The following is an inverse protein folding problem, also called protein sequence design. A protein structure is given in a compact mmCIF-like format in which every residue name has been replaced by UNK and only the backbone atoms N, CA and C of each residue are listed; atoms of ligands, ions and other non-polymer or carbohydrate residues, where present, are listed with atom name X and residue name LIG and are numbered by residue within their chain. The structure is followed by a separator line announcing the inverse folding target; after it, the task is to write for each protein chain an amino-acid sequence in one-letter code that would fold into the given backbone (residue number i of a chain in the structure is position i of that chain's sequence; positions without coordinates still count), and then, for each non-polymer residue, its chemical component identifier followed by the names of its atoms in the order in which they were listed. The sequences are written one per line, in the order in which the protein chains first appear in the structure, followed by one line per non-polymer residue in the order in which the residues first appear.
data_IF_921921274134
#
_entry.id   IF_921921274134
#
_cell.length_a   1.000
_cell.length_b   1.000
_cell.length_c   1.000
_cell.angle_alpha   90.00
_cell.angle_beta   90.00
_cell.angle_gamma   90.00
#
_symmetry.space_group_name_H-M   'P 1'
#
loop_
_entity.id
_entity.type
_entity.pdbx_description
1 polymer ?
#
# COMPACT_ATOMS: atom_id res chain seq x y z
N UNK A 1 -38.97 6.37 22.02
CA UNK A 1 -39.90 6.09 20.96
C UNK A 1 -38.72 6.47 19.52
N UNK A 2 -38.62 5.41 18.91
CA UNK A 2 -38.15 5.43 17.14
C UNK A 2 -38.51 4.82 16.56
N UNK A 3 -39.78 5.58 15.68
CA UNK A 3 -40.63 5.35 14.76
C UNK A 3 -39.93 4.80 13.30
N UNK A 4 -39.52 3.83 13.46
CA UNK A 4 -39.20 3.39 11.86
C UNK A 4 -40.02 3.68 10.88
N UNK A 5 -39.91 4.57 10.07
CA UNK A 5 -40.67 4.90 8.60
C UNK A 5 -40.16 3.55 7.53
N UNK A 6 -41.18 2.25 8.05
CA UNK A 6 -41.01 1.39 6.67
C UNK A 6 -41.76 1.89 5.46
N UNK A 7 -40.67 1.93 4.41
CA UNK A 7 -41.44 2.90 3.46
C UNK A 7 -41.65 1.47 2.45
N UNK A 8 -43.08 1.15 2.11
CA UNK A 8 -43.33 0.28 0.90
C UNK A 8 -42.84 0.59 -0.05
N UNK A 9 -42.64 -0.63 -0.42
CA UNK A 9 -41.60 -0.86 -1.94
C UNK A 9 -42.56 -0.13 -3.29
N UNK A 10 -41.63 0.49 -3.57
CA UNK A 10 -41.71 1.05 -5.13
C UNK A 10 -42.40 0.22 -6.18
N UNK A 11 -43.68 0.56 -6.33
CA UNK A 11 -43.94 -0.05 -7.93
C UNK A 11 -43.00 0.02 -9.05
N UNK A 12 -42.14 -1.28 -9.38
CA UNK A 12 -41.14 -0.40 -10.43
C UNK A 12 -39.98 -1.63 -10.51
N UNK A 13 -39.33 -1.54 -11.51
CA UNK A 13 -38.62 -2.98 -11.89
C UNK A 13 -37.12 -2.69 -11.26
N UNK A 14 -36.68 -3.66 -10.19
CA UNK A 14 -36.07 -4.04 -9.36
C UNK A 14 -34.55 -4.31 -9.76
N UNK A 15 -33.54 -3.98 -9.33
CA UNK A 15 -31.69 -4.47 -10.28
C UNK A 15 -32.39 -5.48 -9.27
N UNK A 16 -31.57 -7.10 -10.14
CA UNK A 16 -31.39 -8.40 -9.79
C UNK A 16 -29.80 -9.06 -9.79
N UNK A 17 -28.98 -8.40 -10.23
CA UNK A 17 -27.70 -8.39 -10.70
C UNK A 17 -26.66 -6.95 -10.38
N UNK A 18 -25.94 -7.10 -9.21
CA UNK A 18 -25.38 -5.90 -9.54
C UNK A 18 -23.92 -5.46 -10.74
N UNK A 19 -23.55 -6.42 -11.38
CA UNK A 19 -22.42 -6.55 -12.14
C UNK A 19 -23.09 -6.67 -13.94
N UNK A 20 -24.53 -7.05 -13.59
CA UNK A 20 -25.41 -7.20 -14.88
C UNK A 20 -26.23 -6.03 -15.34
N UNK A 21 -26.84 -6.03 -16.28
CA UNK A 21 -27.93 -5.06 -16.63
C UNK A 21 -29.26 -5.59 -16.57
N UNK A 22 -29.33 -6.18 -15.61
CA UNK A 22 -30.64 -6.85 -15.37
C UNK A 22 -31.42 -6.58 -14.49
N UNK A 23 -33.05 -6.31 -14.85
CA UNK A 23 -33.90 -5.64 -14.24
C UNK A 23 -35.34 -6.61 -13.91
N UNK A 24 -35.99 -7.01 -12.69
CA UNK A 24 -37.19 -8.00 -12.66
C UNK A 24 -38.14 -7.27 -11.91
N UNK A 25 -39.76 -7.10 -12.54
CA UNK A 25 -40.80 -6.91 -11.97
C UNK A 25 -41.63 -8.17 -11.91
N UNK A 26 -42.41 -7.93 -10.94
CA UNK A 26 -43.75 -9.00 -10.45
C UNK A 26 -44.63 -9.14 -11.83
N UNK A 27 -44.88 -7.90 -12.03
CA UNK A 27 -45.74 -7.20 -13.44
C UNK A 27 -45.37 -8.33 -14.79
N UNK A 28 -44.09 -8.39 -15.00
CA UNK A 28 -43.40 -8.78 -15.97
C UNK A 28 -42.64 -10.46 -15.79
N UNK A 29 -43.46 -10.76 -16.59
CA UNK A 29 -42.76 -12.29 -16.79
C UNK A 29 -43.39 -12.71 -18.04
N UNK A 30 -41.93 -13.33 -19.17
CA UNK A 30 -42.18 -14.09 -20.50
C UNK A 30 -43.40 -14.70 -20.11
N UNK A 31 -44.35 -14.85 -21.00
CA UNK A 31 -45.92 -15.63 -21.39
C UNK A 31 -46.84 -15.28 -20.68
N UNK A 32 -46.87 -14.14 -19.62
CA UNK A 32 -47.88 -14.05 -18.50
C UNK A 32 -48.72 -12.19 -18.87
N UNK A 33 -49.14 -12.39 -20.13
CA UNK A 33 -49.57 -11.26 -20.43
C UNK A 33 -50.27 -10.54 -19.24
N UNK A 34 -51.42 -11.46 -18.70
CA UNK A 34 -52.32 -10.89 -17.56
C UNK A 34 -51.85 -10.09 -16.54
N UNK A 35 -50.43 -10.24 -15.86
CA UNK A 35 -49.48 -9.64 -15.41
C UNK A 35 -49.29 -8.07 -15.59
N UNK A 36 -49.11 -7.93 -16.63
CA UNK A 36 -48.98 -6.66 -17.53
C UNK A 36 -49.63 -5.45 -16.93
N UNK A 37 -51.02 -6.02 -16.92
CA UNK A 37 -52.34 -5.32 -15.90
C UNK A 37 -51.66 -4.72 -14.70
N UNK A 38 -51.11 -5.03 -14.29
CA UNK A 38 -50.60 -4.53 -12.65
C UNK A 38 -49.40 -3.62 -12.73
N UNK A 39 -48.80 -3.33 -14.07
CA UNK A 39 -48.24 -2.51 -14.57
C UNK A 39 -48.90 -1.53 -14.92
N UNK A 40 -49.26 0.08 -14.13
CA UNK A 40 -49.96 1.39 -14.48
C UNK A 40 -48.42 2.13 -15.11
N UNK A 41 -48.98 2.13 -16.88
CA UNK A 41 -48.43 3.56 -16.97
C UNK A 41 -48.74 5.35 -16.36
N UNK A 42 -47.91 5.69 -15.93
CA UNK A 42 -48.04 7.52 -15.52
C UNK A 42 -48.30 7.64 -17.28
N UNK A 43 -49.74 8.53 -16.98
CA UNK A 43 -49.74 9.08 -17.83
C UNK A 43 -49.64 11.18 -17.29
N UNK A 44 -48.49 10.75 -18.78
CA UNK A 44 -48.30 12.04 -18.91
C UNK A 44 -49.29 13.39 -18.34
N UNK A 45 -48.26 13.84 -17.16
CA UNK A 45 -49.29 15.40 -16.99
C UNK A 45 -49.04 16.07 -18.18
N UNK A 46 -50.11 16.27 -18.59
CA UNK A 46 -50.47 17.35 -19.47
C UNK A 46 -50.82 16.66 -20.81
N UNK A 47 -52.28 17.41 -20.70
CA UNK A 47 -53.39 17.02 -21.96
C UNK A 47 -54.81 16.95 -21.45
N UNK A 48 -55.03 18.48 -21.18
CA UNK A 48 -56.45 18.89 -21.58
C UNK A 48 -57.73 17.94 -21.56
N UNK A 49 -58.18 17.85 -20.40
CA UNK A 49 -59.81 17.59 -20.65
C UNK A 49 -60.31 18.80 -21.52
N UNK A 50 -61.03 18.16 -22.47
CA UNK A 50 -62.39 18.81 -23.31
C UNK A 50 -62.96 18.10 -24.20
N UNK A 51 -63.35 16.88 -24.25
CA UNK A 51 -64.58 16.58 -25.16
C UNK A 51 -64.76 17.02 -26.44
N UNK A 52 -64.59 15.61 -27.58
CA UNK A 52 -65.58 15.39 -28.31
C UNK A 52 -65.60 15.80 -29.42
N UNK A 53 -66.26 15.51 -30.69
CA UNK A 53 -66.13 13.79 -31.54
C UNK A 53 -65.75 13.95 -32.92
N UNK A 54 -65.85 13.01 -33.61
CA UNK A 54 -66.06 12.77 -35.30
C UNK A 54 -64.63 12.57 -36.09
N UNK A 55 -64.43 11.51 -36.71
CA UNK A 55 -64.35 11.07 -37.85
C UNK A 55 -63.09 10.45 -38.50
N UNK A 56 -62.96 9.34 -39.36
CA UNK A 56 -62.05 8.69 -40.01
C UNK A 56 -61.29 9.23 -41.15
N UNK A 57 -60.39 9.05 -41.17
CA UNK A 57 -59.03 8.92 -42.51
C UNK A 57 -57.73 8.84 -42.33
N UNK A 58 -57.50 8.28 -43.55
CA UNK A 58 -56.57 7.59 -43.70
C UNK A 58 -55.65 8.00 -42.94
N UNK A 59 -54.14 6.73 -42.92
CA UNK A 59 -53.03 6.64 -43.55
C UNK A 59 -51.91 8.02 -44.29
N UNK A 60 -50.28 7.89 -43.00
CA UNK A 60 -49.14 8.02 -43.78
C UNK A 60 -48.80 9.19 -42.76
N UNK A 61 -47.22 8.89 -42.62
CA UNK A 61 -46.11 9.86 -41.75
C UNK A 61 -46.27 11.09 -40.90
N UNK A 62 -45.71 10.38 -39.44
CA UNK A 62 -44.43 11.02 -39.56
C UNK A 62 -43.61 10.46 -37.89
N UNK A 63 -42.66 9.43 -38.54
CA UNK A 63 -41.37 9.49 -37.78
C UNK A 63 -41.07 10.68 -37.00
N UNK A 64 -41.59 11.31 -36.44
CA UNK A 64 -41.21 12.45 -36.03
C UNK A 64 -41.64 12.57 -34.26
N UNK A 65 -40.90 11.91 -34.09
CA UNK A 65 -40.28 11.80 -32.45
C UNK A 65 -39.91 10.60 -31.53
N UNK A 66 -39.06 10.10 -32.25
CA UNK A 66 -37.59 9.52 -31.32
C UNK A 66 -37.07 11.02 -30.76
N UNK A 67 -37.17 11.48 -29.73
CA UNK A 67 -36.54 12.14 -28.91
C UNK A 67 -35.60 11.58 -28.55
N UNK A 68 -34.01 12.13 -29.23
CA UNK A 68 -33.15 11.49 -28.78
C UNK A 68 -33.00 12.26 -27.29
N UNK A 69 -33.34 11.80 -26.48
CA UNK A 69 -32.86 11.84 -24.55
C UNK A 69 -31.40 10.99 -24.48
N UNK A 70 -30.69 10.61 -25.33
CA UNK A 70 -29.70 9.83 -25.25
C UNK A 70 -27.61 10.56 -24.87
N UNK A 71 -27.87 11.72 -25.50
CA UNK A 71 -26.32 12.31 -26.22
C UNK A 71 -25.87 13.12 -25.31
N UNK A 72 -26.54 14.19 -23.74
CA UNK A 72 -26.29 14.46 -23.26
C UNK A 72 -25.74 13.91 -22.00
N UNK A 73 -24.45 13.87 -21.70
CA UNK A 73 -23.91 12.98 -21.02
C UNK A 73 -22.85 12.34 -20.87
N UNK A 74 -23.14 11.40 -22.03
CA UNK A 74 -22.26 10.39 -22.32
C UNK A 74 -20.64 10.93 -22.72
N UNK A 75 -20.83 12.26 -23.48
CA UNK A 75 -19.64 12.90 -23.82
C UNK A 75 -18.96 13.13 -22.77
N UNK A 76 -19.19 13.93 -21.40
CA UNK A 76 -19.19 14.56 -20.55
C UNK A 76 -18.25 13.33 -19.26
N UNK A 77 -18.87 12.36 -19.56
CA UNK A 77 -18.37 10.77 -18.58
C UNK A 77 -17.14 10.26 -19.63
N UNK A 78 -17.03 10.34 -20.85
CA UNK A 78 -16.28 9.69 -21.60
C UNK A 78 -15.05 10.34 -21.32
N UNK A 79 -14.96 11.64 -21.09
CA UNK A 79 -13.90 13.08 -21.04
C UNK A 79 -13.39 12.28 -19.48
N UNK A 80 -14.37 12.75 -18.60
CA UNK A 80 -14.08 11.77 -17.20
C UNK A 80 -13.22 11.21 -16.97
N UNK A 81 -13.48 9.77 -17.75
CA UNK A 81 -13.05 8.73 -17.99
C UNK A 81 -11.92 8.35 -18.75
N UNK A 82 -11.71 9.35 -19.58
CA UNK A 82 -10.33 9.94 -19.83
C UNK A 82 -9.36 10.28 -19.18
N UNK A 83 -9.82 11.24 -18.28
CA UNK A 83 -9.23 11.78 -17.27
C UNK A 83 -8.64 10.92 -15.87
N UNK A 84 -9.73 9.93 -15.44
CA UNK A 84 -9.41 9.07 -13.84
C UNK A 84 -8.23 7.97 -14.91
N UNK A 85 -9.02 7.22 -16.25
CA UNK A 85 -7.72 6.04 -16.84
C UNK A 85 -6.54 7.15 -16.60
N UNK A 86 -6.02 8.97 -17.23
CA UNK A 86 -4.55 8.93 -17.22
C UNK A 86 -4.11 9.09 -15.73
N UNK A 87 -5.11 9.27 -14.53
CA UNK A 87 -4.57 9.27 -13.24
C UNK A 87 -3.55 7.94 -12.96
N UNK A 88 -4.67 7.19 -13.34
CA UNK A 88 -4.71 5.63 -12.96
C UNK A 88 -3.10 5.20 -13.91
N UNK A 89 -2.97 5.35 -14.89
CA UNK A 89 -1.80 5.23 -15.25
C UNK A 89 -0.58 5.90 -15.05
N UNK A 90 -0.77 7.33 -14.26
CA UNK A 90 0.11 7.84 -13.56
C UNK A 90 0.70 7.33 -12.32
N UNK A 91 -0.73 6.82 -11.01
CA UNK A 91 -0.68 5.36 -10.18
C UNK A 91 0.23 4.29 -10.52
N UNK A 92 -0.04 3.51 -11.43
CA UNK A 92 0.27 2.81 -11.68
C UNK A 92 2.15 2.61 -11.88
N UNK A 93 2.16 4.09 -12.99
CA UNK A 93 4.32 4.11 -13.25
C UNK A 93 4.44 4.35 -11.61
N UNK A 94 3.88 5.37 -10.77
CA UNK A 94 4.37 5.57 -9.86
C UNK A 94 4.73 4.05 -8.47
N UNK A 95 3.65 3.92 -8.50
CA UNK A 95 3.74 2.26 -7.28
C UNK A 95 4.77 1.36 -8.52
N UNK A 96 4.76 1.26 -9.72
CA UNK A 96 6.04 0.48 -10.66
C UNK A 96 7.29 0.71 -10.08
N UNK A 97 7.63 2.25 -9.85
CA UNK A 97 8.99 3.11 -9.67
C UNK A 97 9.17 2.80 -7.79
N UNK A 98 8.09 2.87 -6.90
CA UNK A 98 8.18 2.52 -5.55
C UNK A 98 8.49 0.69 -5.37
N UNK A 99 7.72 0.23 -6.17
CA UNK A 99 8.22 -1.45 -6.09
C UNK A 99 9.62 -1.55 -6.27
N UNK A 100 10.30 -1.26 -7.68
CA UNK A 100 11.39 -1.25 -7.78
C UNK A 100 12.46 -0.95 -6.95
N UNK A 101 11.89 0.51 -6.18
CA UNK A 101 12.97 0.88 -5.10
C UNK A 101 12.80 0.34 -3.91
N UNK A 102 11.88 -0.31 -3.40
CA UNK A 102 11.85 -1.13 -2.19
C UNK A 102 12.63 -2.40 -2.57
N UNK A 103 12.47 -3.22 -4.36
CA UNK A 103 13.33 -4.60 -3.93
C UNK A 103 14.69 -4.23 -4.01
N UNK A 104 15.13 -2.82 -4.56
CA UNK A 104 16.37 -2.03 -4.59
C UNK A 104 17.18 -2.39 -3.21
N UNK A 105 15.82 -1.61 -2.63
CA UNK A 105 16.68 -1.37 -0.97
C UNK A 105 16.78 -3.19 -0.10
N UNK A 106 15.81 -4.07 -0.50
CA UNK A 106 15.78 -5.47 -0.19
C UNK A 106 17.35 -6.06 -0.23
N UNK A 107 17.32 -5.63 -1.84
CA UNK A 107 18.79 -6.85 -2.55
C UNK A 107 19.68 -6.62 -1.46
N UNK A 108 19.78 -5.44 -1.45
CA UNK A 108 21.30 -4.12 -0.20
C UNK A 108 21.17 -4.74 0.86
N UNK A 109 19.93 -4.74 1.46
CA UNK A 109 19.63 -5.64 2.92
C UNK A 109 20.38 -7.06 2.93
N UNK A 110 19.97 -7.70 1.87
CA UNK A 110 20.18 -8.80 1.76
C UNK A 110 21.58 -9.67 1.52
N UNK A 111 22.37 -8.63 0.47
CA UNK A 111 23.97 -8.79 0.83
C UNK A 111 23.94 -8.17 1.90
N UNK A 112 24.07 -7.36 2.73
CA UNK A 112 24.30 -6.70 3.76
C UNK A 112 24.62 -8.14 4.82
N UNK A 113 23.04 -8.24 5.10
CA UNK A 113 23.25 -9.65 5.80
C UNK A 113 24.00 -10.58 5.88
N UNK A 114 24.17 -11.43 4.93
CA UNK A 114 24.79 -12.01 3.52
C UNK A 114 26.37 -12.20 4.56
N UNK A 115 26.86 -11.36 4.29
CA UNK A 115 27.98 -10.48 4.41
C UNK A 115 28.82 -10.57 6.18
N UNK A 116 27.83 -10.18 6.82
CA UNK A 116 28.13 -10.28 8.15
C UNK A 116 27.86 -11.54 8.73
N UNK A 117 26.35 -12.04 8.21
CA UNK A 117 26.87 -13.93 8.26
C UNK A 117 27.83 -14.84 8.07
N UNK A 118 28.69 -14.28 6.88
CA UNK A 118 30.08 -14.63 6.96
C UNK A 118 31.26 -14.38 7.61
N UNK A 119 30.91 -13.17 7.73
CA UNK A 119 31.96 -12.42 9.09
C UNK A 119 31.75 -13.34 10.19
N UNK A 120 30.60 -13.67 10.97
CA UNK A 120 30.28 -14.23 12.39
C UNK A 120 30.58 -15.50 12.48
N UNK A 121 30.43 -16.36 10.81
CA UNK A 121 30.85 -17.59 10.93
C UNK A 121 32.98 -18.06 11.00
N UNK A 122 33.01 -16.94 9.99
CA UNK A 122 34.74 -16.85 9.69
C UNK A 122 35.15 -16.35 11.90
N UNK A 123 34.55 -15.78 12.62
CA UNK A 123 34.73 -15.23 13.74
C UNK A 123 34.78 -16.38 14.90
N UNK A 124 33.33 -16.98 14.39
CA UNK A 124 33.04 -18.48 15.42
C UNK A 124 34.19 -19.67 14.99
N UNK A 125 34.51 -20.04 13.96
CA UNK A 125 35.71 -20.72 12.90
C UNK A 125 37.01 -20.29 13.91
N UNK A 126 37.11 -19.16 14.07
CA UNK A 126 38.69 -18.64 14.74
C UNK A 126 38.17 -18.82 15.97
N UNK A 127 37.59 -18.56 16.70
CA UNK A 127 37.12 -18.76 18.43
C UNK A 127 37.08 -20.28 18.52
N UNK A 128 36.49 -21.16 18.05
CA UNK A 128 36.64 -22.56 17.87
C UNK A 128 38.16 -23.31 17.98
N UNK A 129 39.07 -22.44 16.93
CA UNK A 129 40.38 -22.85 17.31
C UNK A 129 41.02 -22.22 17.88
N UNK A 130 41.04 -21.32 18.35
CA UNK A 130 41.57 -20.37 19.41
C UNK A 130 41.47 -21.51 20.87
N UNK A 131 40.04 -22.01 21.20
CA UNK A 131 39.74 -22.69 21.82
C UNK A 131 40.29 -24.12 22.18
N UNK A 132 40.51 -24.52 20.85
CA UNK A 132 40.95 -26.21 20.87
C UNK A 132 42.77 -25.44 21.13
N UNK A 133 42.85 -24.81 20.76
CA UNK A 133 44.54 -24.60 20.70
C UNK A 133 45.12 -23.04 21.17
N UNK A 134 45.43 -23.34 22.53
CA UNK A 134 45.82 -21.77 23.08
C UNK A 134 46.74 -21.44 22.80
N UNK A 135 47.92 -22.12 22.41
CA UNK A 135 49.43 -22.20 21.12
C UNK A 135 49.38 -20.56 20.47
N UNK A 136 47.81 -21.30 19.38
CA UNK A 136 47.58 -20.37 18.17
C UNK A 136 47.36 -18.96 18.27
N UNK A 137 46.55 -18.71 19.79
CA UNK A 137 46.76 -17.44 20.09
C UNK A 137 47.54 -16.56 20.17
N UNK A 138 48.69 -17.09 21.00
CA UNK A 138 49.51 -16.66 21.34
C UNK A 138 50.90 -16.48 20.32
N UNK A 139 50.73 -17.21 19.16
CA UNK A 139 51.24 -16.74 17.73
C UNK A 139 50.91 -15.73 17.24
N UNK A 140 49.48 -15.65 16.88
CA UNK A 140 48.36 -14.65 16.63
C UNK A 140 48.91 -13.31 17.47
N UNK A 141 48.58 -12.71 18.77
CA UNK A 141 49.04 -11.84 19.51
C UNK A 141 50.54 -11.51 19.02
N UNK A 142 51.46 -12.21 19.18
CA UNK A 142 52.83 -11.80 19.02
C UNK A 142 53.23 -11.53 17.39
N UNK A 143 52.30 -12.21 16.68
CA UNK A 143 52.58 -11.76 15.36
C UNK A 143 51.89 -10.46 15.10
N UNK A 144 51.02 -10.34 15.85
CA UNK A 144 50.30 -8.72 16.31
C UNK A 144 50.77 -7.77 16.56
N UNK A 145 51.60 -8.27 17.44
CA UNK A 145 52.55 -7.14 18.37
C UNK A 145 54.04 -7.20 17.21
N UNK A 146 54.56 -7.80 16.63
CA UNK A 146 55.30 -7.70 15.89
C UNK A 146 55.45 -6.42 14.52
N UNK A 147 53.60 -6.97 14.11
CA UNK A 147 53.43 -6.24 12.88
C UNK A 147 52.96 -4.62 13.36
N UNK A 148 52.53 -4.81 14.37
CA UNK A 148 52.31 -3.25 14.63
C UNK A 148 53.76 -2.45 15.20
N UNK A 149 54.36 -2.80 15.79
CA UNK A 149 56.06 -1.93 15.59
C UNK A 149 56.79 -1.90 14.33
N UNK A 150 56.30 -2.74 13.37
CA UNK A 150 56.91 -2.43 12.33
C UNK A 150 56.35 -1.14 11.82
N UNK A 151 54.73 -0.90 11.37
CA UNK A 151 53.83 -0.04 11.31
C UNK A 151 53.73 1.51 11.98
N UNK A 152 54.71 1.44 13.12
CA UNK A 152 54.66 2.47 13.84
C UNK A 152 55.65 3.16 13.96
N UNK A 153 56.60 2.54 13.72
CA UNK A 153 57.95 2.77 13.54
C UNK A 153 57.72 4.22 12.31
N UNK A 154 57.43 3.77 11.41
CA UNK A 154 57.08 4.25 9.95
C UNK A 154 56.29 6.23 10.55
N UNK A 155 55.90 6.06 10.92
CA UNK A 155 54.67 7.22 11.25
C UNK A 155 55.09 8.12 12.77
N UNK A 156 56.51 7.92 13.23
CA UNK A 156 57.38 9.12 13.64
C UNK A 156 58.03 10.20 13.25
N UNK A 157 56.57 11.29 12.46
CA UNK A 157 57.25 12.30 12.03
C UNK A 157 56.34 12.63 11.08
N UNK A 158 55.28 13.37 12.18
CA UNK A 158 54.33 14.88 12.27
C UNK A 158 53.96 15.75 13.33
N UNK A 159 55.12 16.18 13.85
CA UNK A 159 54.66 17.31 15.14
C UNK A 159 53.90 18.10 14.13
N UNK A 160 52.53 18.24 14.55
CA UNK A 160 51.47 18.98 14.10
C UNK A 160 51.61 20.44 14.85
N UNK A 161 52.28 21.25 13.69
CA UNK A 161 51.94 22.56 14.25
C UNK A 161 50.70 23.29 14.69
N UNK A 162 50.66 24.05 15.52
CA UNK A 162 48.86 24.48 16.21
C UNK A 162 49.11 25.89 15.13
N UNK A 163 48.20 26.50 14.66
CA UNK A 163 47.77 27.76 14.26
C UNK A 163 46.34 27.54 14.50
N UNK A 164 45.89 28.56 15.16
CA UNK A 164 44.52 29.00 15.53
C UNK A 164 43.65 29.44 14.58
N UNK A 165 42.16 29.20 15.01
CA UNK A 165 41.08 30.53 14.53
C UNK A 165 40.60 29.68 13.69
N UNK A 166 38.87 29.61 13.50
CA UNK A 166 37.70 28.63 14.48
C UNK A 166 36.66 28.31 13.42
N UNK A 167 36.57 27.01 13.87
CA UNK A 167 34.27 26.78 14.02
C UNK A 167 33.65 26.79 12.16
N UNK A 168 33.57 25.87 11.96
CA UNK A 168 32.15 25.47 10.89
C UNK A 168 32.10 24.13 10.91
N UNK A 169 31.04 23.54 11.09
CA UNK A 169 30.49 21.94 11.91
C UNK A 169 30.35 21.14 10.14
N UNK A 170 30.69 19.93 10.13
CA UNK A 170 29.49 19.14 9.33
C UNK A 170 30.32 17.68 8.76
N UNK A 171 31.00 16.77 9.31
CA UNK A 171 30.41 15.61 9.25
C UNK A 171 31.98 14.74 8.29
N UNK A 172 32.93 14.34 9.36
CA UNK A 172 33.98 12.66 9.39
C UNK A 172 33.45 12.00 10.50
N UNK A 173 32.66 10.60 9.56
CA UNK A 173 32.55 9.49 10.25
C UNK A 173 33.45 8.60 10.40
N UNK A 174 33.79 8.54 11.59
CA UNK A 174 34.46 7.93 12.49
C UNK A 174 34.28 6.23 12.49
N UNK A 175 34.58 5.53 11.46
CA UNK A 175 34.43 4.18 10.83
C UNK A 175 35.33 3.34 12.56
N UNK A 176 33.98 2.60 13.07
CA UNK A 176 34.87 1.78 14.70
C UNK A 176 34.20 2.77 16.26
N UNK A 177 33.35 2.93 15.96
CA UNK A 177 32.63 3.56 17.50
C UNK A 177 32.25 2.09 17.67
N UNK A 178 32.71 2.16 18.64
CA UNK A 178 31.47 0.62 19.71
C UNK A 178 30.43 1.34 20.37
N UNK A 179 29.89 1.22 19.58
CA UNK A 179 28.28 1.48 19.70
C UNK A 179 27.56 1.43 21.10
N UNK A 180 27.91 1.62 22.66
CA UNK A 180 27.18 0.86 23.50
C UNK A 180 25.98 0.88 23.67
N UNK A 181 25.32 -0.40 22.91
CA UNK A 181 23.83 -0.79 23.02
C UNK A 181 23.68 -0.79 24.26
N UNK A 182 22.53 0.52 24.22
CA UNK A 182 21.24 1.23 24.64
C UNK A 182 19.92 0.29 24.20
N UNK A 183 19.47 -0.69 25.06
CA UNK A 183 18.18 -1.25 24.36
C UNK A 183 16.98 0.05 24.46
N UNK A 184 16.63 0.35 23.52
CA UNK A 184 15.37 1.34 23.96
C UNK A 184 14.20 0.08 23.84
N UNK A 185 14.06 -0.05 25.52
CA UNK A 185 13.17 -1.50 26.27
C UNK A 185 12.19 0.47 26.96
N UNK A 186 10.72 0.67 26.65
CA UNK A 186 9.72 1.21 26.89
C UNK A 186 9.58 0.78 28.72
N UNK A 187 9.15 1.36 29.64
CA UNK A 187 8.99 1.31 30.62
C UNK A 187 8.39 -0.30 30.86
N UNK A 188 6.58 -0.44 29.97
CA UNK A 188 6.07 -1.25 29.97
C UNK A 188 6.81 -2.93 29.39
N UNK A 189 7.88 -2.83 28.82
CA UNK A 189 8.84 -3.73 28.20
C UNK A 189 9.80 -4.23 28.94
N UNK A 190 10.39 -3.53 29.70
CA UNK A 190 10.88 -3.06 31.29
C UNK A 190 10.51 -4.42 32.18
N UNK A 191 8.64 -3.63 32.53
CA UNK A 191 8.01 -4.62 33.61
C UNK A 191 7.66 -5.55 33.12
N UNK A 192 7.64 -6.03 31.71
CA UNK A 192 7.33 -7.00 31.52
C UNK A 192 8.28 -8.29 31.21
N UNK A 193 9.49 -7.43 31.17
CA UNK A 193 11.21 -8.74 31.50
C UNK A 193 11.11 -8.76 32.35
N UNK A 194 10.58 -7.91 33.40
CA UNK A 194 10.81 -7.90 35.10
C UNK A 194 10.18 -9.42 35.99
N UNK A 195 9.02 -8.97 34.91
CA UNK A 195 7.57 -10.11 35.61
C UNK A 195 8.10 -11.79 34.91
N UNK A 196 9.11 -11.53 33.69
CA UNK A 196 9.44 -12.82 33.40
C UNK A 196 10.29 -13.50 34.07
N UNK A 197 11.23 -12.38 34.56
CA UNK A 197 12.41 -12.78 35.36
C UNK A 197 11.76 -13.33 36.35
N UNK A 198 11.06 -12.82 37.14
CA UNK A 198 10.54 -12.96 38.63
C UNK A 198 9.66 -14.10 38.33
N UNK A 199 8.61 -14.47 37.44
CA UNK A 199 8.00 -16.03 37.68
C UNK A 199 8.73 -16.85 36.79
N UNK A 200 10.46 -16.63 36.37
CA UNK A 200 11.08 -17.43 35.69
C UNK A 200 11.61 -18.55 36.78
N UNK A 201 11.45 -17.99 38.13
CA UNK A 201 12.04 -19.11 38.81
C UNK A 201 11.21 -20.55 39.07
N UNK A 202 11.15 -21.37 38.36
CA UNK A 202 11.11 -22.83 37.98
C UNK A 202 12.04 -22.97 37.16
N UNK A 203 13.36 -23.78 37.06
CA UNK A 203 14.07 -25.05 37.06
C UNK A 203 15.15 -24.80 38.13
#
# INVERSE_FOLDING_TARGET
MFTVWKTKPKLGFRKVDPDRWEFANEGFLRGQKHLLRIISRRKPAHGHANQQPQQPHGQNSSVAACVEVGKFGLEEEVERLKRDKNVLMQELVRLRQQQQSTDSQLQTMVQRLQGMEQRQQQMMSFLAKAMQSPSFLAQFVQQQNDSNRRITEANKKRRLKQEDVPENEGSSSPDGQIVKYQPLMNEAAKEMLRQIVKNGSFF
#
